data_IF_684061002243
#
_entry.id   IF_684061002243
#
_cell.length_a   1.000
_cell.length_b   1.000
_cell.length_c   1.000
_cell.angle_alpha   90.00
_cell.angle_beta   90.00
_cell.angle_gamma   90.00
#
_symmetry.space_group_name_H-M   'P 1'
#
loop_
_entity.id
_entity.type
_entity.pdbx_description
1 polymer ?
#
# COMPACT_ATOMS: atom_id res chain seq x y z
N UNK A 1 -1.46 15.16 28.56
CA UNK A 1 -0.25 16.47 27.90
C UNK A 1 -0.25 15.20 26.52
N UNK A 2 -0.12 13.88 26.59
CA UNK A 2 -0.49 12.36 25.50
C UNK A 2 -1.55 13.08 24.50
N UNK A 3 -2.81 13.83 25.14
CA UNK A 3 -3.91 13.82 24.27
C UNK A 3 -3.51 15.33 22.98
N UNK A 4 -2.48 15.47 23.19
CA UNK A 4 -2.70 16.90 22.38
C UNK A 4 -2.46 16.04 20.98
N UNK A 5 -2.93 16.59 19.85
CA UNK A 5 -2.57 15.95 18.35
C UNK A 5 -2.50 17.17 17.89
N UNK A 6 -1.26 17.45 16.93
CA UNK A 6 -0.14 18.34 16.44
C UNK A 6 -1.20 19.50 15.29
N UNK A 7 -0.76 20.23 15.23
CA UNK A 7 -1.18 21.54 14.69
C UNK A 7 -0.66 21.65 14.06
N UNK A 8 0.53 22.01 13.76
CA UNK A 8 2.13 21.98 12.94
C UNK A 8 2.98 20.64 12.77
N UNK A 9 2.56 19.96 11.37
CA UNK A 9 3.37 18.87 11.75
C UNK A 9 4.23 19.41 10.63
N UNK A 10 4.21 19.86 10.18
CA UNK A 10 5.68 20.90 9.24
C UNK A 10 6.87 21.23 9.68
N UNK A 11 7.73 21.22 8.99
CA UNK A 11 9.31 21.79 9.24
C UNK A 11 9.16 23.06 9.89
N UNK A 12 9.58 23.51 11.32
CA UNK A 12 10.02 24.54 11.71
C UNK A 12 8.51 25.70 12.52
N UNK A 13 7.98 25.07 13.51
CA UNK A 13 6.75 25.30 14.44
C UNK A 13 6.79 26.84 14.60
N UNK A 14 7.22 27.76 14.02
CA UNK A 14 7.31 29.31 14.13
C UNK A 14 6.16 30.35 13.43
N UNK A 15 5.37 29.53 13.03
CA UNK A 15 4.29 30.05 12.64
C UNK A 15 2.65 30.18 12.81
N UNK A 16 2.79 29.57 14.08
CA UNK A 16 1.37 29.41 15.19
C UNK A 16 0.53 30.21 14.56
N UNK A 17 0.31 31.42 15.15
CA UNK A 17 -0.65 32.09 14.60
C UNK A 17 -1.16 32.32 13.80
N UNK A 18 -0.70 32.10 12.53
CA UNK A 18 -1.27 32.14 11.12
C UNK A 18 -2.28 31.04 11.16
N UNK A 19 -1.99 29.60 11.71
CA UNK A 19 -3.24 28.28 12.11
C UNK A 19 -3.92 28.35 13.04
N UNK A 20 -4.41 29.42 13.87
CA UNK A 20 -5.24 29.68 14.90
C UNK A 20 -5.20 28.78 15.74
N UNK A 21 -4.18 27.84 16.04
CA UNK A 21 -4.10 26.94 17.11
C UNK A 21 -3.57 26.81 18.49
N UNK A 22 -3.52 26.02 19.30
CA UNK A 22 -3.45 26.76 20.09
C UNK A 22 -1.61 26.15 20.21
N UNK A 23 -0.98 27.29 21.32
CA UNK A 23 0.63 27.65 21.64
C UNK A 23 0.54 26.80 23.18
N UNK A 24 1.40 26.37 23.71
CA UNK A 24 2.16 25.60 25.15
C UNK A 24 3.10 25.34 24.53
N UNK A 25 4.86 25.46 24.88
CA UNK A 25 5.65 24.75 24.83
C UNK A 25 6.01 23.86 25.57
N UNK A 26 6.78 23.21 26.07
CA UNK A 26 6.80 22.36 27.06
C UNK A 26 8.41 21.26 26.88
N UNK A 27 9.07 21.26 27.88
CA UNK A 27 10.49 20.08 28.10
C UNK A 27 10.47 19.27 28.06
N UNK A 28 9.71 18.26 27.15
CA UNK A 28 9.00 16.91 26.98
C UNK A 28 9.16 16.78 25.78
N UNK A 29 9.91 15.72 25.25
CA UNK A 29 10.81 15.63 23.83
C UNK A 29 9.40 14.56 22.78
N UNK A 30 9.25 15.50 21.66
CA UNK A 30 8.38 14.82 20.60
C UNK A 30 6.75 15.54 21.08
N UNK A 31 7.07 15.85 22.62
CA UNK A 31 5.02 16.50 22.72
C UNK A 31 4.87 17.90 22.06
N UNK A 32 3.54 17.86 21.41
CA UNK A 32 3.51 18.60 20.05
C UNK A 32 3.26 20.51 20.80
N UNK A 33 4.04 21.43 20.87
CA UNK A 33 3.93 22.54 21.20
C UNK A 33 2.84 23.56 20.86
N UNK A 34 2.65 23.22 19.23
CA UNK A 34 1.76 23.48 18.58
C UNK A 34 0.42 22.53 18.59
N UNK A 35 -0.96 22.60 19.16
CA UNK A 35 -1.40 21.73 19.26
C UNK A 35 -3.44 22.29 18.60
N UNK A 36 -4.18 21.19 18.18
CA UNK A 36 -5.80 21.92 17.53
C UNK A 36 -6.43 22.28 19.11
N UNK A 37 -7.07 23.59 18.67
CA UNK A 37 -8.22 23.92 19.65
C UNK A 37 -9.74 23.43 19.43
N UNK A 38 -10.64 23.43 20.18
CA UNK A 38 -11.69 22.77 19.78
C UNK A 38 -12.74 23.31 19.22
N UNK A 39 -12.16 24.78 18.46
CA UNK A 39 -13.14 25.67 17.24
C UNK A 39 -12.49 25.04 15.91
N UNK A 40 -11.83 23.94 15.79
CA UNK A 40 -11.41 23.45 14.32
C UNK A 40 -12.45 22.12 13.74
N UNK A 41 -12.83 21.85 12.60
CA UNK A 41 -13.35 20.78 12.26
C UNK A 41 -14.62 21.00 11.28
N UNK A 42 -15.53 20.19 11.86
CA UNK A 42 -17.02 20.19 10.87
C UNK A 42 -17.98 20.38 12.33
N UNK A 43 -19.42 20.21 11.44
CA UNK A 43 -20.45 20.20 12.45
C UNK A 43 -21.64 19.58 12.03
N UNK A 44 -22.19 18.48 12.46
CA UNK A 44 -23.20 18.13 11.71
C UNK A 44 -24.02 18.62 11.46
N UNK A 45 -24.82 18.84 9.74
CA UNK A 45 -25.84 19.63 9.16
C UNK A 45 -27.08 18.99 9.64
N UNK A 46 -27.26 17.30 9.00
CA UNK A 46 -28.07 16.69 8.88
C UNK A 46 -27.41 15.24 9.19
N UNK A 47 -28.53 14.16 9.90
CA UNK A 47 -28.53 13.14 10.31
C UNK A 47 -29.61 12.35 9.99
N UNK A 48 -29.14 10.87 9.30
CA UNK A 48 -30.42 10.13 9.04
C UNK A 48 -30.31 8.50 8.93
N UNK A 49 -30.75 7.88 9.08
CA UNK A 49 -30.82 6.46 9.40
C UNK A 49 -31.90 5.39 8.10
N UNK A 50 -31.37 5.81 6.69
CA UNK A 50 -32.02 4.79 6.14
C UNK A 50 -32.70 3.13 6.02
N UNK A 51 -31.90 2.41 6.80
CA UNK A 51 -31.61 1.26 7.73
C UNK A 51 -31.53 1.07 8.91
N UNK A 52 -32.14 0.48 9.77
CA UNK A 52 -31.35 0.32 11.07
C UNK A 52 -29.67 0.13 11.18
N UNK A 53 -29.49 -0.63 10.19
CA UNK A 53 -27.63 -0.95 9.86
C UNK A 53 -27.28 0.18 9.11
N UNK A 54 -27.81 1.56 8.70
CA UNK A 54 -27.21 2.27 7.89
C UNK A 54 -27.24 3.94 8.78
N UNK A 55 -26.57 4.67 8.32
CA UNK A 55 -26.15 5.84 8.50
C UNK A 55 -25.76 6.97 7.52
N UNK A 56 -26.48 8.24 7.44
CA UNK A 56 -25.94 9.25 6.50
C UNK A 56 -25.70 10.23 7.27
N UNK A 57 -24.39 11.36 7.73
CA UNK A 57 -24.18 12.32 8.09
C UNK A 57 -23.99 13.49 7.25
N UNK A 58 -24.62 14.39 6.91
CA UNK A 58 -23.92 15.48 6.14
C UNK A 58 -23.70 16.80 6.82
N UNK A 59 -22.45 17.31 6.83
CA UNK A 59 -21.36 17.85 7.54
C UNK A 59 -20.90 18.96 7.10
N UNK A 60 -20.73 20.66 7.69
CA UNK A 60 -20.09 21.68 7.29
C UNK A 60 -18.86 22.18 8.09
N UNK A 61 -18.28 22.61 7.32
CA UNK A 61 -16.88 22.93 8.13
C UNK A 61 -16.99 24.22 9.28
N UNK A 62 -16.56 24.08 9.81
CA UNK A 62 -16.33 25.61 11.18
C UNK A 62 -15.68 26.58 10.16
N UNK A 63 -15.93 27.43 10.61
CA UNK A 63 -15.34 28.60 10.60
C UNK A 63 -13.86 28.72 11.21
N UNK A 64 -12.80 28.35 10.95
CA UNK A 64 -11.88 28.22 11.12
C UNK A 64 -10.17 28.92 10.36
N UNK A 65 -9.37 28.79 10.05
CA UNK A 65 -7.72 28.56 9.30
C UNK A 65 -8.05 27.99 8.30
N UNK A 66 -7.64 28.21 7.34
CA UNK A 66 -6.86 26.75 6.77
C UNK A 66 -5.42 26.52 7.42
N UNK A 67 -5.20 24.96 6.84
CA UNK A 67 -3.62 24.38 7.23
C UNK A 67 -2.72 24.70 6.28
N UNK A 68 -3.37 23.99 4.75
CA UNK A 68 -2.85 23.71 3.75
C UNK A 68 -3.38 24.26 2.05
N UNK A 69 -4.70 25.37 2.59
CA UNK A 69 -5.49 25.41 1.58
C UNK A 69 -6.62 24.48 1.05
N UNK A 70 -7.22 24.51 -0.04
CA UNK A 70 -8.10 23.45 -0.33
C UNK A 70 -9.12 22.64 0.60
N UNK A 71 -9.29 23.88 1.73
CA UNK A 71 -10.20 22.77 2.72
C UNK A 71 -11.91 22.63 1.44
N UNK A 72 -12.60 21.23 2.34
CA UNK A 72 -13.28 21.31 1.60
C UNK A 72 -14.57 21.33 2.51
N UNK A 73 -15.74 22.14 2.29
CA UNK A 73 -16.62 22.93 3.32
C UNK A 73 -17.81 22.07 3.61
N UNK A 74 -18.45 20.93 2.39
CA UNK A 74 -19.26 20.02 2.91
C UNK A 74 -19.24 18.90 2.83
N UNK A 75 -19.05 17.84 4.02
CA UNK A 75 -18.80 16.26 3.42
C UNK A 75 -19.81 15.43 4.07
N UNK A 76 -20.19 14.35 3.40
CA UNK A 76 -20.77 13.57 3.97
C UNK A 76 -20.30 12.10 4.23
N UNK A 77 -20.41 12.17 5.50
CA UNK A 77 -20.09 10.40 6.09
C UNK A 77 -21.15 9.32 5.66
N UNK A 78 -21.03 8.11 5.10
CA UNK A 78 -21.96 7.25 5.16
C UNK A 78 -21.36 6.02 5.87
N UNK A 79 -22.17 5.24 6.68
CA UNK A 79 -21.52 4.23 7.65
C UNK A 79 -22.67 3.40 7.77
N UNK A 80 -21.86 1.98 7.43
CA UNK A 80 -22.75 0.83 6.98
C UNK A 80 -22.38 -0.21 8.39
N UNK A 81 -23.66 -0.79 9.19
CA UNK A 81 -23.14 -2.41 9.73
C UNK A 81 -22.93 -3.30 8.19
N UNK A 82 -21.61 -4.03 7.64
CA UNK A 82 -21.84 -4.81 6.90
C UNK A 82 -21.71 -6.07 7.12
N UNK A 83 -21.06 -6.62 8.19
CA UNK A 83 -22.08 -7.94 8.81
C UNK A 83 -21.95 -7.65 10.12
N UNK A 84 -22.22 -8.72 11.05
CA UNK A 84 -22.62 -8.16 12.73
C UNK A 84 -20.90 -7.90 13.20
N UNK A 85 -19.66 -8.73 12.51
CA UNK A 85 -18.30 -8.24 13.17
C UNK A 85 -17.27 -7.05 11.88
N UNK A 86 -18.24 -6.46 10.96
CA UNK A 86 -17.40 -5.25 10.52
C UNK A 86 -18.47 -3.85 9.95
N UNK A 87 -18.04 -2.85 10.97
CA UNK A 87 -18.41 -1.38 10.71
C UNK A 87 -17.49 -1.08 9.57
N UNK A 88 -18.08 -0.55 8.36
CA UNK A 88 -17.28 0.43 7.18
C UNK A 88 -18.29 1.86 7.62
N UNK A 89 -17.27 2.95 7.50
CA UNK A 89 -17.70 4.55 7.51
C UNK A 89 -16.29 4.74 6.14
N UNK A 90 -17.29 5.79 5.32
CA UNK A 90 -17.22 6.37 4.38
C UNK A 90 -17.40 8.06 4.72
N UNK A 91 -15.54 8.97 4.49
CA UNK A 91 -16.31 10.55 4.83
C UNK A 91 -15.81 11.10 3.51
N UNK A 92 -16.53 11.69 2.35
CA UNK A 92 -16.08 12.45 1.47
C UNK A 92 -16.91 13.41 1.46
N UNK A 93 -16.08 14.29 0.23
CA UNK A 93 -16.92 15.41 -0.66
C UNK A 93 -18.36 15.13 -1.30
N UNK A 94 -18.84 16.25 -0.65
CA UNK A 94 -20.83 16.03 -1.07
C UNK A 94 -20.87 16.40 -2.41
N UNK A 95 -20.07 17.37 -3.11
CA UNK A 95 -20.33 17.78 -4.37
C UNK A 95 -19.38 17.64 -5.61
N UNK A 96 -18.60 16.72 -5.13
CA UNK A 96 -17.13 16.32 -6.65
C UNK A 96 -16.41 14.91 -5.90
N UNK A 97 -16.62 14.24 -7.26
CA UNK A 97 -15.92 12.56 -7.07
C UNK A 97 -14.70 13.19 -6.64
N UNK A 98 -14.27 12.14 -5.36
CA UNK A 98 -12.94 12.36 -5.47
C UNK A 98 -12.46 10.46 -5.58
N UNK A 99 -10.91 10.65 -5.62
CA UNK A 99 -10.19 9.25 -6.49
C UNK A 99 -10.47 7.91 -4.94
N UNK A 100 -11.11 7.28 -5.41
CA UNK A 100 -11.00 5.92 -4.15
C UNK A 100 -10.51 4.91 -5.24
N UNK A 101 -9.79 3.85 -3.55
CA UNK A 101 -9.28 2.89 -4.58
C UNK A 101 -10.35 1.91 -5.38
N UNK A 102 -9.56 1.80 -6.81
CA UNK A 102 -10.18 0.38 -7.31
C UNK A 102 -10.02 -0.80 -7.33
N UNK A 103 -10.28 -1.20 -5.81
CA UNK A 103 -10.05 -2.40 -5.15
C UNK A 103 -10.53 -3.66 -5.37
N UNK A 104 -9.51 -5.08 -6.36
CA UNK A 104 -10.23 -5.85 -7.37
C UNK A 104 -11.25 -6.88 -6.16
N UNK A 105 -10.62 -6.95 -5.44
CA UNK A 105 -11.02 -8.38 -3.96
C UNK A 105 -12.01 -7.38 -3.10
N UNK A 106 -12.75 -6.39 -2.70
CA UNK A 106 -13.61 -5.78 -1.88
C UNK A 106 -14.79 -5.59 -2.36
N UNK A 107 -15.64 -6.53 -2.09
CA UNK A 107 -16.87 -6.61 -2.70
C UNK A 107 -17.73 -5.99 -1.88
N UNK A 108 -18.78 -5.16 -3.11
CA UNK A 108 -20.61 -4.87 -2.56
C UNK A 108 -20.84 -6.10 -1.66
N UNK A 109 -20.74 -5.57 -0.32
CA UNK A 109 -21.49 -6.55 0.79
C UNK A 109 -22.87 -6.93 0.59
N UNK A 110 -23.04 -8.03 0.47
CA UNK A 110 -24.15 -9.05 0.13
C UNK A 110 -24.77 -9.74 1.45
N UNK A 111 -24.36 -9.10 2.32
CA UNK A 111 -24.86 -9.66 4.40
C UNK A 111 -26.06 -9.42 4.49
N UNK A 112 -27.23 -9.68 5.24
CA UNK A 112 -28.17 -9.04 6.13
C UNK A 112 -27.84 -8.97 7.93
N UNK A 113 -26.73 -7.75 8.56
CA UNK A 113 -26.53 -7.65 9.33
C UNK A 113 -27.57 -7.65 10.41
N UNK A 114 -27.58 -8.31 11.41
CA UNK A 114 -28.84 -8.09 13.01
C UNK A 114 -28.90 -6.93 13.89
N UNK A 115 -27.32 -6.28 13.61
CA UNK A 115 -27.54 -5.48 14.35
C UNK A 115 -27.36 -3.60 14.01
N UNK A 116 -28.37 -3.11 14.94
CA UNK A 116 -28.71 -1.52 14.71
C UNK A 116 -26.97 -0.83 14.68
N UNK A 117 -26.98 -0.37 13.68
CA UNK A 117 -25.27 0.67 13.79
C UNK A 117 -25.66 1.81 14.93
N UNK A 118 -26.57 2.13 15.84
CA UNK A 118 -26.38 2.75 17.13
C UNK A 118 -26.03 2.21 18.10
N UNK A 119 -26.06 0.76 18.00
CA UNK A 119 -25.83 -0.14 19.49
C UNK A 119 -24.34 0.27 19.41
N UNK A 120 -23.57 0.49 18.41
CA UNK A 120 -22.18 0.44 17.75
C UNK A 120 -21.59 1.44 17.55
N UNK A 121 -22.41 2.60 16.83
CA UNK A 121 -21.61 4.14 16.14
C UNK A 121 -22.29 5.03 16.82
N UNK A 122 -21.52 5.76 17.57
CA UNK A 122 -22.24 6.85 18.33
C UNK A 122 -21.49 8.19 17.65
N UNK A 123 -22.49 9.57 17.03
CA UNK A 123 -22.00 10.70 16.34
C UNK A 123 -21.88 12.05 17.35
N UNK A 124 -21.11 12.14 18.04
CA UNK A 124 -21.18 13.79 18.18
C UNK A 124 -21.60 14.95 16.89
N UNK A 125 -21.98 15.97 17.60
CA UNK A 125 -22.79 16.91 16.49
C UNK A 125 -21.65 17.97 16.31
N UNK A 126 -21.29 18.74 17.31
CA UNK A 126 -20.37 19.67 17.39
C UNK A 126 -19.09 20.08 18.41
N UNK A 127 -17.87 20.20 18.17
CA UNK A 127 -17.12 19.55 16.92
C UNK A 127 -18.08 18.43 16.58
N UNK A 128 -18.23 17.53 15.25
CA UNK A 128 -18.17 16.09 14.84
C UNK A 128 -17.02 15.55 15.31
N UNK A 129 -17.56 13.91 15.78
CA UNK A 129 -16.25 12.96 15.73
C UNK A 129 -17.46 12.42 15.86
N UNK A 130 -16.82 10.56 15.46
CA UNK A 130 -17.55 9.45 15.69
C UNK A 130 -16.98 8.78 17.18
N UNK A 131 -17.36 7.83 17.66
CA UNK A 131 -17.09 7.30 18.85
C UNK A 131 -17.58 5.42 18.38
N UNK A 132 -16.46 4.67 18.45
CA UNK A 132 -17.56 3.58 18.24
C UNK A 132 -16.85 2.38 18.90
N UNK A 133 -18.19 1.32 19.61
CA UNK A 133 -17.94 0.90 20.79
C UNK A 133 -18.18 -0.34 20.39
N UNK A 134 -17.55 -1.55 20.90
CA UNK A 134 -18.00 -2.72 21.14
C UNK A 134 -19.49 -2.77 21.91
N UNK A 135 -20.62 -4.07 21.33
CA UNK A 135 -21.55 -3.69 21.04
C UNK A 135 -22.08 -4.59 22.50
N UNK A 136 -21.75 -5.64 23.02
CA UNK A 136 -21.82 -6.50 24.11
C UNK A 136 -21.00 -5.99 25.25
N UNK A 137 -20.62 -5.17 25.75
CA UNK A 137 -19.73 -4.49 26.53
C UNK A 137 -19.53 -3.12 26.83
N UNK A 138 -19.97 -2.31 25.77
CA UNK A 138 -19.65 -0.43 25.26
C UNK A 138 -18.75 -0.09 25.30
N UNK A 139 -17.19 -0.84 25.63
CA UNK A 139 -15.83 -0.53 25.60
C UNK A 139 -16.01 0.35 24.22
N UNK A 140 -15.42 1.27 24.26
CA UNK A 140 -14.64 2.40 23.29
C UNK A 140 -13.67 1.72 22.41
N UNK A 141 -13.28 1.66 21.42
CA UNK A 141 -12.72 1.08 20.62
C UNK A 141 -11.81 2.09 19.39
N UNK A 142 -12.38 3.39 19.02
CA UNK A 142 -12.54 4.10 18.32
C UNK A 142 -13.11 5.33 18.55
N UNK A 143 -12.18 6.17 18.87
CA UNK A 143 -12.62 7.48 19.37
C UNK A 143 -11.51 8.66 19.24
N UNK A 144 -13.05 9.25 18.05
CA UNK A 144 -11.55 10.58 17.42
C UNK A 144 -12.10 12.08 18.08
N UNK A 145 -13.02 12.02 19.13
CA UNK A 145 -13.66 13.20 19.67
C UNK A 145 -12.36 13.74 20.02
N UNK A 146 -11.21 12.96 20.53
CA UNK A 146 -9.45 13.90 20.90
C UNK A 146 -9.16 15.37 19.98
N UNK A 147 -9.75 14.89 18.53
CA UNK A 147 -9.24 15.88 17.84
C UNK A 147 -9.78 16.25 16.45
N UNK A 148 -9.56 17.58 16.39
CA UNK A 148 -11.07 18.07 14.48
C UNK A 148 -10.66 16.73 13.75
N UNK A 149 -11.30 16.42 12.49
CA UNK A 149 -11.16 16.13 11.77
C UNK A 149 -11.08 17.33 11.00
N UNK A 150 -9.71 16.95 9.69
CA UNK A 150 -9.63 17.79 8.75
C UNK A 150 -9.54 17.44 7.34
N UNK A 151 -10.53 18.17 6.64
CA UNK A 151 -10.32 17.60 5.26
C UNK A 151 -10.26 18.67 3.97
N UNK A 152 -8.97 18.71 2.92
CA UNK A 152 -8.85 19.44 2.05
C UNK A 152 -8.18 18.65 1.18
N UNK A 153 -7.95 19.36 -0.24
CA UNK A 153 -8.36 18.39 -1.15
C UNK A 153 -6.82 17.46 -1.19
N UNK A 154 -5.40 18.46 -0.77
CA UNK A 154 -4.25 17.39 -0.56
C UNK A 154 -3.95 17.51 0.99
N UNK A 155 -4.83 17.56 1.95
CA UNK A 155 -4.95 16.78 3.28
C UNK A 155 -5.72 16.79 4.09
N UNK A 156 -5.68 15.61 4.43
CA UNK A 156 -6.93 14.86 5.29
C UNK A 156 -6.31 14.15 6.59
N UNK A 157 -6.52 14.61 7.64
CA UNK A 157 -6.34 14.19 9.12
C UNK A 157 -7.37 13.68 9.72
N UNK A 158 -7.44 11.69 10.32
CA UNK A 158 -8.37 11.77 11.44
C UNK A 158 -7.47 11.46 12.16
N UNK A 159 -8.09 11.43 13.46
CA UNK A 159 -6.99 10.76 14.98
C UNK A 159 -8.35 9.49 15.70
N UNK A 160 -7.96 9.00 16.33
CA UNK A 160 -8.30 8.27 17.56
C UNK A 160 -7.87 7.65 18.23
N UNK A 161 -8.42 8.07 19.63
CA UNK A 161 -7.99 7.17 20.67
C UNK A 161 -8.50 5.63 20.69
N UNK A 162 -7.23 4.85 21.24
CA UNK A 162 -7.68 3.53 20.96
C UNK A 162 -7.75 2.53 22.66
N UNK A 163 -8.18 1.55 22.98
CA UNK A 163 -8.68 0.86 24.23
C UNK A 163 -7.02 0.53 25.03
N UNK A 164 -6.21 0.52 24.08
CA UNK A 164 -4.61 -0.25 24.53
C UNK A 164 -3.82 0.64 24.25
N UNK A 165 -2.46 0.46 24.83
CA UNK A 165 -1.32 -0.11 24.05
C UNK A 165 -0.51 -0.78 23.25
N UNK A 166 -1.35 -1.70 23.00
CA UNK A 166 -1.42 -3.17 22.40
C UNK A 166 -1.50 -3.43 20.91
N UNK A 167 -0.82 -2.11 20.13
CA UNK A 167 -0.86 -2.00 19.07
C UNK A 167 0.03 -3.07 18.09
N UNK A 168 -0.26 -3.64 16.60
CA UNK A 168 0.11 -4.30 15.81
C UNK A 168 -0.53 -3.98 14.38
N UNK A 169 0.42 -4.24 13.28
CA UNK A 169 0.55 -4.28 12.11
C UNK A 169 1.31 -2.72 11.85
N UNK A 170 0.45 -2.23 10.88
CA UNK A 170 1.60 -1.25 9.70
C UNK A 170 2.26 -1.29 9.00
N UNK A 171 2.67 -0.85 7.93
CA UNK A 171 3.81 -2.00 7.27
C UNK A 171 3.67 -0.72 5.69
N UNK A 172 4.78 -0.98 4.74
CA UNK A 172 6.08 -1.92 5.25
C UNK A 172 7.28 -1.09 5.77
N UNK A 173 7.76 -1.88 6.93
CA UNK A 173 8.64 -1.50 8.03
C UNK A 173 9.49 -1.94 9.00
N UNK A 174 10.85 -1.51 9.01
CA UNK A 174 11.54 -2.51 10.19
C UNK A 174 11.17 -1.84 11.65
N UNK A 175 10.02 -1.95 11.69
CA UNK A 175 9.47 -1.76 13.18
C UNK A 175 10.66 -1.71 14.57
N UNK A 176 11.79 -2.51 14.62
CA UNK A 176 12.38 -3.04 15.73
C UNK A 176 11.85 -3.86 16.84
N UNK A 177 10.81 -3.91 17.39
CA UNK A 177 9.50 -4.43 17.77
C UNK A 177 8.31 -4.95 17.44
N UNK A 178 7.45 -5.70 17.37
CA UNK A 178 6.58 -6.34 16.74
C UNK A 178 5.15 -5.58 17.39
N UNK A 179 5.25 -5.41 19.10
CA UNK A 179 4.14 -4.45 19.77
C UNK A 179 4.59 -3.03 19.40
N UNK A 180 3.79 -2.25 18.84
CA UNK A 180 4.15 -0.61 18.39
C UNK A 180 4.54 0.05 20.01
N UNK A 181 5.75 0.83 19.44
CA UNK A 181 5.98 1.68 20.75
C UNK A 181 4.83 3.39 20.45
N UNK A 182 4.52 3.34 21.19
CA UNK A 182 3.54 4.84 21.40
C UNK A 182 3.81 5.37 21.56
N UNK A 183 5.20 5.96 22.32
CA UNK A 183 5.62 7.04 22.63
C UNK A 183 6.46 8.29 20.89
N UNK A 184 5.01 8.73 20.15
CA UNK A 184 5.22 9.50 19.67
C UNK A 184 6.00 9.18 18.16
N UNK A 185 5.72 7.85 17.90
CA UNK A 185 6.09 7.55 16.16
C UNK A 185 5.43 7.82 15.64
N UNK A 186 6.62 7.97 14.14
CA UNK A 186 5.48 8.55 12.86
C UNK A 186 6.37 7.32 11.87
N UNK A 187 4.99 6.35 11.58
CA UNK A 187 5.21 5.48 10.49
C UNK A 187 4.69 5.44 9.34
N UNK A 188 5.46 5.31 8.22
CA UNK A 188 4.80 5.84 6.77
C UNK A 188 3.83 4.62 6.24
N UNK A 189 2.98 5.23 5.14
CA UNK A 189 2.50 4.01 3.76
C UNK A 189 2.93 4.87 2.95
N UNK A 190 3.90 4.47 1.75
CA UNK A 190 4.25 4.99 0.35
C UNK A 190 5.10 4.12 -0.01
N UNK A 191 4.70 3.30 -1.07
CA UNK A 191 5.70 2.42 -1.55
C UNK A 191 6.90 3.26 -2.04
N UNK A 192 8.21 2.26 -1.82
CA UNK A 192 9.11 2.97 -2.37
C UNK A 192 10.49 1.93 -2.21
N UNK A 193 11.61 1.83 -2.98
CA UNK A 193 12.70 0.41 -2.09
C UNK A 193 13.83 1.64 -1.47
N UNK A 194 13.02 2.28 -0.69
CA UNK A 194 14.20 2.95 0.65
C UNK A 194 12.60 3.41 1.58
N UNK A 195 12.61 3.86 3.14
CA UNK A 195 11.89 3.81 4.07
C UNK A 195 11.15 5.38 3.97
N UNK A 196 9.97 5.54 3.85
CA UNK A 196 8.83 6.46 3.17
C UNK A 196 8.65 7.38 4.70
N UNK A 197 8.03 8.11 5.21
CA UNK A 197 7.04 9.17 5.84
C UNK A 197 5.87 9.24 5.96
N UNK A 198 4.50 9.52 7.31
CA UNK A 198 4.51 8.93 7.96
C UNK A 198 2.93 9.27 8.71
N UNK A 199 2.59 7.73 9.24
CA UNK A 199 1.82 7.90 9.89
C UNK A 199 1.55 8.00 11.75
N UNK A 200 0.76 8.89 12.72
CA UNK A 200 1.28 9.34 14.10
C UNK A 200 0.63 8.20 15.24
N UNK A 201 1.33 7.21 15.88
CA UNK A 201 0.95 7.27 16.72
C UNK A 201 1.72 7.74 18.62
N UNK A 202 0.99 8.09 19.20
CA UNK A 202 1.07 8.88 20.39
C UNK A 202 0.60 8.22 21.87
N UNK A 203 1.34 8.83 23.29
CA UNK A 203 0.90 7.67 24.53
C UNK A 203 -0.40 7.96 25.11
N UNK A 204 -1.58 8.37 23.88
CA UNK A 204 -2.88 8.55 24.72
C UNK A 204 -3.64 7.52 25.18
N UNK A 205 -3.52 6.47 24.57
CA UNK A 205 -2.48 5.64 22.86
C UNK A 205 -3.77 5.88 22.13
N UNK A 206 -3.19 6.69 21.23
CA UNK A 206 -4.28 7.23 19.83
C UNK A 206 -3.48 7.30 18.48
N UNK A 207 -4.14 7.39 17.67
CA UNK A 207 -3.33 7.03 16.27
C UNK A 207 -3.61 8.10 15.75
N UNK A 208 -3.05 8.91 14.44
CA UNK A 208 -3.78 9.95 13.53
C UNK A 208 -3.11 9.84 12.32
N UNK A 209 -4.16 9.45 11.67
CA UNK A 209 -3.79 9.09 9.96
C UNK A 209 -3.62 10.58 9.15
N UNK A 210 -2.61 10.58 8.60
CA UNK A 210 -2.66 11.85 7.45
C UNK A 210 -2.52 11.64 6.40
N UNK A 211 -3.37 11.74 5.36
CA UNK A 211 -3.19 11.52 3.46
C UNK A 211 -3.53 12.82 2.82
N UNK A 212 -2.66 12.52 1.42
CA UNK A 212 -2.49 13.74 1.05
C UNK A 212 -3.28 13.94 -0.36
N UNK A 213 -4.51 13.01 -0.47
CA UNK A 213 -5.72 13.25 -1.62
C UNK A 213 -6.47 12.09 -1.19
N UNK A 214 -7.47 11.79 -2.06
CA UNK A 214 -8.68 10.65 -2.09
C UNK A 214 -9.33 10.89 -1.10
N UNK A 215 -10.02 10.14 -0.41
CA UNK A 215 -11.17 10.18 0.99
C UNK A 215 -10.90 9.12 1.93
N UNK A 216 -11.55 9.46 3.32
CA UNK A 216 -11.59 8.54 4.61
C UNK A 216 -12.23 7.52 3.92
N UNK A 217 -11.91 6.61 3.82
CA UNK A 217 -12.25 4.87 3.77
C UNK A 217 -11.78 3.95 4.58
N UNK A 218 -12.90 3.59 5.70
CA UNK A 218 -12.09 2.97 7.04
C UNK A 218 -13.18 2.00 7.07
N UNK A 219 -12.62 0.40 7.54
CA UNK A 219 -13.28 -0.54 8.02
C UNK A 219 -12.49 -1.05 9.55
N UNK A 220 -13.72 -0.69 10.38
CA UNK A 220 -13.61 -1.66 12.01
C UNK A 220 -14.18 -2.64 12.16
N UNK A 221 -13.62 -3.87 12.41
CA UNK A 221 -13.06 -5.05 12.60
C UNK A 221 -13.77 -5.82 13.98
N UNK A 222 -14.41 -6.01 14.13
CA UNK A 222 -14.71 -7.45 15.57
C UNK A 222 -14.57 -8.53 15.75
N UNK A 223 -13.84 -9.04 16.44
CA UNK A 223 -13.31 -10.54 16.86
C UNK A 223 -12.98 -10.54 18.59
N UNK A 224 -13.02 -11.70 18.73
CA UNK A 224 -12.80 -11.90 20.43
C UNK A 224 -11.57 -12.50 20.78
N UNK A 225 -10.69 -12.92 19.74
CA UNK A 225 -9.56 -13.19 19.68
C UNK A 225 -8.79 -12.37 18.69
N UNK A 226 -7.63 -11.70 18.89
CA UNK A 226 -6.96 -11.54 17.33
C UNK A 226 -6.84 -12.08 16.25
N UNK A 227 -6.91 -13.34 16.41
CA UNK A 227 -7.25 -14.38 15.26
C UNK A 227 -8.19 -14.02 14.49
N UNK A 228 -9.70 -13.58 15.13
CA UNK A 228 -10.71 -13.36 14.61
C UNK A 228 -10.64 -12.06 13.47
N UNK A 229 -9.80 -10.96 14.23
CA UNK A 229 -9.88 -10.24 13.67
C UNK A 229 -8.94 -9.90 12.62
N UNK A 230 -7.65 -11.04 12.48
CA UNK A 230 -7.31 -10.93 10.79
C UNK A 230 -8.05 -12.00 9.95
N UNK A 231 -9.38 -12.53 10.76
CA UNK A 231 -9.76 -13.56 9.64
C UNK A 231 -10.71 -12.41 9.15
N UNK A 232 -11.60 -11.79 10.14
CA UNK A 232 -12.43 -10.65 9.04
C UNK A 232 -11.83 -9.33 8.31
N UNK A 233 -10.42 -9.08 8.77
CA UNK A 233 -9.50 -8.86 7.48
C UNK A 233 -9.59 -9.28 6.45
N UNK A 234 -9.27 -10.39 5.82
CA UNK A 234 -8.87 -11.33 5.08
C UNK A 234 -10.25 -11.90 4.04
N UNK A 235 -11.30 -11.60 5.16
CA UNK A 235 -12.87 -11.85 4.40
C UNK A 235 -13.03 -10.50 3.91
N UNK A 236 -12.45 -9.57 4.02
CA UNK A 236 -12.46 -8.14 3.25
C UNK A 236 -11.87 -7.90 2.09
N UNK A 237 -10.37 -8.24 2.64
CA UNK A 237 -9.38 -7.30 1.45
C UNK A 237 -9.10 -9.08 0.24
N UNK A 238 -9.58 -9.85 0.46
CA UNK A 238 -9.46 -11.29 -0.11
C UNK A 238 -8.56 -12.39 0.72
N UNK A 239 -8.80 -13.50 0.58
CA UNK A 239 -7.96 -14.76 1.63
C UNK A 239 -6.57 -15.22 0.71
N UNK A 240 -5.83 -15.46 1.17
CA UNK A 240 -4.50 -15.59 0.67
C UNK A 240 -4.57 -16.97 -0.01
N UNK A 241 -4.44 -16.92 -1.36
CA UNK A 241 -3.63 -17.77 -2.08
C UNK A 241 -3.24 -18.85 -1.65
N UNK A 242 -3.65 -20.54 -1.43
CA UNK A 242 -2.94 -22.08 -1.02
C UNK A 242 -1.47 -21.64 -2.08
N UNK A 243 -0.49 -21.89 -1.48
CA UNK A 243 0.91 -22.05 -2.11
C UNK A 243 0.80 -23.40 -2.78
N UNK A 244 1.77 -23.51 -3.77
CA UNK A 244 1.87 -24.61 -4.29
C UNK A 244 2.99 -25.27 -3.94
N UNK A 245 2.87 -26.65 -2.57
CA UNK A 245 3.44 -27.37 -1.62
C UNK A 245 5.08 -26.91 -1.87
N UNK A 246 5.63 -27.22 -3.20
CA UNK A 246 6.85 -27.61 -3.27
C UNK A 246 7.69 -25.39 -2.76
N UNK A 247 7.17 -24.37 -3.01
CA UNK A 247 7.19 -23.22 -2.43
C UNK A 247 7.65 -23.22 -1.39
N UNK A 248 6.72 -23.99 -0.09
CA UNK A 248 7.48 -24.40 1.26
C UNK A 248 8.74 -24.97 1.20
N UNK A 249 9.59 -25.34 0.44
CA UNK A 249 10.71 -26.08 0.36
C UNK A 249 11.80 -24.73 0.67
N UNK A 250 13.59 -25.22 0.95
CA UNK A 250 13.81 -24.30 0.71
C UNK A 250 14.44 -23.99 -0.35
N UNK A 251 14.87 -22.80 -0.71
CA UNK A 251 15.25 -21.58 -1.79
C UNK A 251 16.34 -21.25 -2.06
N UNK A 252 17.39 -21.13 -2.97
CA UNK A 252 18.27 -20.48 -3.05
C UNK A 252 18.59 -19.52 -4.51
N UNK A 253 18.67 -18.20 -4.12
CA UNK A 253 19.15 -16.60 -4.86
C UNK A 253 20.43 -16.24 -4.42
N UNK A 254 20.61 -15.35 -5.61
CA UNK A 254 21.71 -14.62 -5.80
C UNK A 254 21.25 -13.43 -6.78
N UNK A 255 22.09 -12.16 -6.30
CA UNK A 255 22.54 -11.29 -7.81
C UNK A 255 23.52 -11.15 -8.16
N UNK A 256 23.69 -11.68 -9.87
CA UNK A 256 24.79 -11.72 -10.22
C UNK A 256 25.43 -12.99 -9.66
N UNK A 257 24.82 -14.26 -10.18
CA UNK A 257 26.30 -15.47 -10.42
C UNK A 257 26.95 -15.68 -11.90
N UNK A 258 26.87 -14.59 -12.67
CA UNK A 258 27.36 -14.21 -14.09
C UNK A 258 27.41 -15.11 -14.78
N UNK A 259 27.03 -16.60 -15.09
CA UNK A 259 27.13 -17.36 -15.65
C UNK A 259 26.31 -18.82 -15.46
N UNK A 260 25.57 -19.54 -16.31
CA UNK A 260 24.94 -20.60 -16.02
C UNK A 260 25.48 -21.74 -15.03
N UNK A 261 26.76 -22.40 -15.30
CA UNK A 261 28.04 -23.28 -14.82
C UNK A 261 28.41 -22.34 -13.25
N UNK A 262 28.25 -20.89 -13.10
CA UNK A 262 28.57 -21.27 -11.81
C UNK A 262 27.02 -21.51 -10.72
N UNK A 263 25.77 -21.32 -11.18
CA UNK A 263 24.64 -21.84 -11.00
C UNK A 263 24.61 -23.23 -10.72
N UNK A 264 25.03 -23.89 -12.13
CA UNK A 264 25.54 -25.23 -11.86
C UNK A 264 25.95 -25.58 -10.93
N UNK A 265 27.43 -24.75 -10.89
CA UNK A 265 28.15 -25.27 -9.23
C UNK A 265 27.71 -24.85 -8.78
N UNK A 266 26.81 -23.77 -8.59
CA UNK A 266 26.04 -23.69 -7.15
C UNK A 266 24.96 -25.02 -6.79
N UNK A 267 24.30 -25.22 -7.26
CA UNK A 267 23.03 -26.24 -7.48
C UNK A 267 24.08 -27.41 -6.84
N UNK A 268 24.88 -28.15 -7.60
CA UNK A 268 25.77 -29.13 -7.28
C UNK A 268 26.31 -29.34 -5.48
N UNK A 269 27.02 -28.30 -5.51
CA UNK A 269 27.73 -27.93 -4.23
C UNK A 269 26.53 -28.03 -2.88
N UNK A 270 25.65 -27.82 -3.15
CA UNK A 270 24.56 -28.34 -1.76
C UNK A 270 23.81 -29.04 -2.23
N UNK A 271 23.40 -30.04 -3.60
CA UNK A 271 23.25 -31.05 -3.43
C UNK A 271 24.19 -32.29 -2.99
N UNK A 272 25.67 -32.13 -3.01
CA UNK A 272 26.47 -33.23 -2.93
C UNK A 272 26.42 -33.06 -1.05
N UNK A 273 26.22 -32.15 -0.41
CA UNK A 273 26.21 -32.07 0.71
C UNK A 273 24.70 -32.45 1.51
N UNK A 274 24.19 -32.46 0.77
CA UNK A 274 22.47 -33.30 0.74
C UNK A 274 22.00 -32.22 1.78
N UNK A 275 22.24 -30.54 1.11
CA UNK A 275 20.82 -29.72 2.01
C UNK A 275 20.03 -29.99 0.98
N UNK A 276 18.87 -30.35 2.35
CA UNK A 276 16.60 -30.14 1.92
C UNK A 276 17.07 -28.81 1.16
N UNK A 277 16.46 -28.92 -0.61
CA UNK A 277 17.39 -27.78 -1.11
C UNK A 277 15.98 -28.03 -2.23
N UNK A 278 14.51 -27.20 -2.34
CA UNK A 278 13.55 -27.15 -3.64
C UNK A 278 13.49 -26.11 -5.11
N UNK A 279 14.31 -25.06 -4.59
CA UNK A 279 14.25 -23.88 -5.75
C UNK A 279 15.18 -23.09 -5.43
N UNK A 280 15.67 -23.27 -6.93
CA UNK A 280 16.96 -22.51 -7.46
C UNK A 280 16.37 -21.12 -8.37
N UNK A 281 16.69 -20.23 -8.19
CA UNK A 281 16.46 -19.17 -8.63
C UNK A 281 17.72 -18.38 -9.71
N UNK A 282 17.45 -17.69 -10.54
CA UNK A 282 18.17 -16.96 -11.35
C UNK A 282 17.79 -15.19 -11.53
N UNK A 283 18.67 -14.17 -10.85
CA UNK A 283 18.57 -13.03 -11.06
C UNK A 283 18.91 -12.79 -12.22
N UNK A 284 18.97 -11.33 -12.69
CA UNK A 284 18.87 -10.05 -13.90
C UNK A 284 20.16 -10.57 -15.09
N UNK A 285 21.09 -11.08 -14.26
CA UNK A 285 22.43 -12.05 -14.91
C UNK A 285 22.19 -13.08 -15.65
N UNK A 286 20.43 -13.17 -15.71
CA UNK A 286 20.11 -14.44 -17.19
C UNK A 286 20.05 -13.73 -17.79
N UNK A 287 19.53 -12.46 -18.33
CA UNK A 287 19.46 -11.60 -19.53
C UNK A 287 20.18 -11.24 -20.13
N UNK A 288 19.55 -10.98 -21.64
CA UNK A 288 20.38 -10.19 -22.57
C UNK A 288 20.48 -8.28 -22.17
N UNK A 289 21.24 -8.01 -21.60
CA UNK A 289 21.85 -6.66 -20.99
C UNK A 289 20.75 -6.12 -20.26
N UNK A 290 20.04 -7.23 -19.73
CA UNK A 290 18.84 -6.77 -18.37
C UNK A 290 18.19 -6.74 -18.74
N UNK A 291 17.48 -7.04 -19.94
CA UNK A 291 16.04 -6.49 -20.54
C UNK A 291 15.30 -8.32 -20.48
N UNK A 292 13.90 -7.85 -19.92
CA UNK A 292 12.71 -9.03 -20.06
C UNK A 292 12.79 -9.77 -21.06
N UNK A 293 12.42 -10.93 -20.96
CA UNK A 293 11.69 -11.52 -22.07
C UNK A 293 13.03 -11.93 -22.60
N UNK A 294 14.13 -11.90 -22.51
CA UNK A 294 15.47 -12.55 -22.75
C UNK A 294 16.25 -13.33 -22.46
N UNK A 295 17.57 -14.13 -23.08
CA UNK A 295 18.76 -14.63 -22.06
C UNK A 295 19.74 -14.66 -22.60
N UNK A 296 20.99 -14.43 -21.91
CA UNK A 296 22.53 -14.02 -22.41
C UNK A 296 23.07 -15.69 -23.41
N UNK A 297 23.22 -15.16 -24.53
CA UNK A 297 22.93 -16.38 -25.44
C UNK A 297 24.57 -16.96 -25.53
N UNK A 298 24.92 -16.64 -24.57
CA UNK A 298 26.44 -16.73 -24.38
C UNK A 298 26.92 -17.55 -23.17
N UNK A 299 26.56 -17.04 -22.09
CA UNK A 299 26.88 -17.29 -20.71
C UNK A 299 25.43 -18.04 -20.05
N UNK A 300 24.46 -17.55 -21.02
CA UNK A 300 23.48 -18.55 -20.53
C UNK A 300 23.04 -19.59 -21.79
N UNK A 301 23.37 -20.05 -22.50
CA UNK A 301 23.10 -20.44 -23.77
C UNK A 301 22.53 -22.01 -23.62
N UNK A 302 22.81 -22.32 -22.60
CA UNK A 302 21.89 -23.79 -21.59
C UNK A 302 20.32 -23.68 -21.01
N UNK A 303 20.22 -22.37 -20.76
CA UNK A 303 18.81 -21.92 -20.11
C UNK A 303 17.67 -22.43 -20.30
N UNK A 304 17.12 -22.67 -21.76
CA UNK A 304 16.31 -23.44 -22.53
C UNK A 304 16.22 -24.54 -21.80
N UNK A 305 16.70 -25.44 -21.14
CA UNK A 305 16.74 -26.70 -20.78
C UNK A 305 17.18 -26.48 -19.14
N UNK A 306 17.56 -25.55 -18.57
CA UNK A 306 17.92 -25.56 -17.34
C UNK A 306 17.34 -26.06 -15.98
N UNK A 307 15.92 -26.04 -16.26
CA UNK A 307 14.70 -26.34 -15.18
C UNK A 307 14.24 -27.76 -15.59
N UNK A 308 14.57 -28.59 -16.93
CA UNK A 308 14.57 -29.92 -17.21
C UNK A 308 16.13 -30.71 -16.07
N UNK A 309 16.56 -29.91 -16.00
CA UNK A 309 17.98 -30.19 -14.92
C UNK A 309 17.95 -30.18 -13.39
N UNK A 310 17.03 -29.22 -13.32
CA UNK A 310 16.00 -29.27 -11.92
C UNK A 310 15.30 -30.30 -11.61
N UNK A 311 14.43 -30.81 -12.48
CA UNK A 311 13.23 -30.96 -12.67
C UNK A 311 13.77 -33.12 -12.35
N UNK A 312 15.22 -33.31 -12.93
CA UNK A 312 15.61 -34.85 -12.98
C UNK A 312 16.21 -34.91 -11.63
N UNK A 313 16.25 -34.17 -10.21
CA UNK A 313 16.41 -33.97 -9.31
C UNK A 313 14.99 -33.82 -8.26
N UNK A 314 13.66 -33.82 -8.58
CA UNK A 314 12.51 -33.02 -8.25
C UNK A 314 12.89 -31.57 -7.85
N UNK A 315 13.46 -30.76 -7.90
CA UNK A 315 13.97 -28.98 -7.74
C UNK A 315 12.71 -28.33 -8.80
N UNK A 316 12.88 -26.87 -8.64
CA UNK A 316 12.00 -26.02 -9.06
C UNK A 316 13.03 -25.06 -9.52
N UNK A 317 12.34 -24.41 -10.65
CA UNK A 317 13.20 -22.78 -11.37
C UNK A 317 12.42 -22.50 -11.27
N UNK A 318 12.93 -20.54 -10.94
CA UNK A 318 12.63 -19.49 -11.08
C UNK A 318 12.87 -18.31 -11.31
N UNK A 319 12.41 -17.39 -12.70
CA UNK A 319 13.10 -16.24 -13.06
C UNK A 319 12.37 -15.13 -12.27
N UNK A 320 13.65 -14.37 -12.32
CA UNK A 320 13.06 -12.85 -12.27
C UNK A 320 12.61 -12.19 -13.08
N UNK A 321 11.42 -11.49 -13.05
CA UNK A 321 11.25 -10.16 -13.99
C UNK A 321 10.61 -8.78 -13.64
N UNK A 322 11.70 -8.07 -14.27
CA UNK A 322 11.37 -6.61 -14.21
C UNK A 322 9.92 -5.71 -14.99
N UNK A 323 9.41 -5.12 -13.87
CA UNK A 323 8.63 -4.01 -14.61
C UNK A 323 8.81 -3.71 -15.91
N UNK A 324 9.76 -3.11 -15.81
CA UNK A 324 10.70 -1.61 -16.78
C UNK A 324 11.11 -1.92 -18.12
N UNK A 325 10.86 -2.00 -18.73
CA UNK A 325 11.11 -2.21 -20.47
C UNK A 325 11.62 -1.49 -21.36
N UNK A 326 12.62 -1.88 -21.73
CA UNK A 326 14.00 -0.83 -22.48
C UNK A 326 13.75 -0.31 -23.55
N UNK A 327 13.82 0.81 -23.72
CA UNK A 327 13.49 1.34 -25.06
C UNK A 327 14.50 0.79 -26.16
N UNK A 328 15.76 0.94 -25.23
CA UNK A 328 17.13 0.40 -26.19
C UNK A 328 17.06 -0.82 -26.91
N UNK A 329 17.50 -1.04 -27.78
CA UNK A 329 17.82 -2.31 -29.08
C UNK A 329 18.45 -3.55 -28.66
N UNK A 330 18.74 -4.42 -28.88
CA UNK A 330 19.16 -6.13 -28.55
C UNK A 330 20.89 -5.77 -29.20
N UNK A 331 21.76 -6.82 -28.35
CA UNK A 331 22.73 -6.78 -29.08
C UNK A 331 22.99 -7.10 -30.04
N UNK A 332 23.54 -6.73 -31.04
CA UNK A 332 23.76 -6.16 -32.91
C UNK A 332 23.28 -5.80 -33.51
N UNK A 333 22.39 -4.55 -32.48
CA UNK A 333 21.53 -3.87 -33.60
C UNK A 333 19.95 -4.06 -33.56
N UNK A 334 19.58 -5.17 -33.24
CA UNK A 334 18.65 -6.02 -33.47
C UNK A 334 17.33 -5.46 -32.83
N UNK A 335 16.00 -5.45 -33.70
CA UNK A 335 14.69 -5.03 -32.55
C UNK A 335 14.86 -5.52 -31.07
N UNK A 336 14.10 -4.97 -30.25
CA UNK A 336 13.76 -5.41 -28.77
C UNK A 336 12.03 -5.62 -28.86
N UNK A 337 11.93 -6.67 -29.61
CA UNK A 337 10.43 -6.84 -29.72
C UNK A 337 8.91 -6.44 -28.72
N UNK A 338 9.46 -7.00 -27.51
CA UNK A 338 8.72 -6.53 -26.57
C UNK A 338 8.39 -5.24 -26.24
N UNK A 339 9.68 -4.57 -26.55
CA UNK A 339 9.24 -2.85 -26.21
C UNK A 339 8.36 -2.61 -28.19
N UNK A 340 8.38 -2.88 -28.71
CA UNK A 340 8.06 -3.20 -30.21
C UNK A 340 6.36 -3.13 -30.24
N UNK A 341 6.15 -4.70 -29.25
CA UNK A 341 4.98 -5.03 -29.15
C UNK A 341 3.58 -4.27 -28.13
N UNK A 342 4.58 -3.35 -27.02
CA UNK A 342 3.86 -2.97 -26.00
C UNK A 342 3.56 -1.49 -26.39
N UNK A 343 4.40 -1.00 -27.25
CA UNK A 343 4.32 0.38 -28.04
C UNK A 343 3.10 0.14 -28.88
N UNK A 344 2.99 -1.21 -29.90
CA UNK A 344 1.97 -1.32 -30.65
C UNK A 344 0.50 -1.68 -29.84
N UNK A 345 0.52 -2.10 -28.64
CA UNK A 345 -0.91 -2.52 -28.05
C UNK A 345 -1.33 -0.88 -27.37
N UNK A 346 0.02 -0.36 -27.11
CA UNK A 346 -0.20 0.94 -26.45
C UNK A 346 -0.31 0.83 -24.29
N UNK A 347 0.31 -0.07 -24.33
CA UNK A 347 1.04 -0.65 -22.81
C UNK A 347 1.37 -0.12 -21.68
N UNK A 348 1.70 1.56 -22.13
CA UNK A 348 2.74 2.33 -21.51
C UNK A 348 1.99 3.09 -20.43
N UNK A 349 2.59 3.10 -19.74
CA UNK A 349 2.10 4.67 -18.58
C UNK A 349 2.76 5.91 -19.35
N UNK A 350 1.47 7.24 -19.66
CA UNK A 350 1.97 8.11 -19.63
C UNK A 350 2.52 9.32 -19.26
N UNK A 351 2.72 10.10 -20.17
CA UNK A 351 3.02 11.80 -19.09
C UNK A 351 1.56 12.56 -19.20
N UNK A 352 1.68 13.26 -18.22
CA UNK A 352 0.57 14.45 -18.22
C UNK A 352 -0.20 14.80 -19.62
N UNK A 353 0.59 14.46 -20.80
CA UNK A 353 -0.15 14.59 -22.01
C UNK A 353 -1.25 13.92 -22.25
N UNK A 354 -1.36 12.40 -21.90
CA UNK A 354 -1.72 11.33 -22.18
C UNK A 354 -1.35 10.65 -23.54
N UNK A 355 -0.43 10.99 -23.93
CA UNK A 355 0.22 9.93 -25.03
C UNK A 355 1.32 10.23 -25.52
N UNK A 356 2.32 11.00 -24.39
CA UNK A 356 3.63 10.78 -24.81
C UNK A 356 4.56 9.57 -23.25
N UNK A 357 4.80 8.56 -23.74
CA UNK A 357 5.38 7.01 -23.09
C UNK A 357 6.04 7.98 -21.88
N UNK A 358 5.86 7.52 -20.48
CA UNK A 358 6.73 7.85 -19.24
C UNK A 358 8.25 7.28 -19.40
N UNK A 359 9.37 8.40 -19.48
CA UNK A 359 10.07 7.48 -19.48
C UNK A 359 11.11 7.45 -18.57
N UNK A 360 11.81 6.32 -17.83
CA UNK A 360 13.21 6.54 -16.57
C UNK A 360 14.18 5.81 -16.57
N UNK A 361 14.94 5.67 -16.13
CA UNK A 361 16.06 4.75 -16.06
C UNK A 361 16.24 3.58 -15.15
N UNK A 362 16.60 2.19 -15.41
CA UNK A 362 16.45 0.89 -14.57
C UNK A 362 17.53 0.36 -14.49
N UNK A 363 17.41 -0.94 -14.61
CA UNK A 363 18.86 -2.19 -14.67
C UNK A 363 19.14 -2.11 -16.58
N UNK A 364 18.34 -1.89 -17.39
CA UNK A 364 18.77 -2.38 -18.98
C UNK A 364 19.15 -0.58 -19.38
N UNK A 365 19.23 0.38 -18.24
CA UNK A 365 19.17 1.76 -18.96
C UNK A 365 17.93 2.86 -19.15
N UNK A 366 18.05 3.43 -20.44
CA UNK A 366 16.47 3.71 -20.43
C UNK A 366 15.13 2.86 -20.73
N UNK A 367 14.29 3.23 -19.95
CA UNK A 367 12.94 2.41 -19.82
C UNK A 367 11.87 2.99 -19.84
N UNK A 368 10.57 2.45 -20.01
CA UNK A 368 9.34 3.10 -20.29
C UNK A 368 8.66 1.74 -19.21
N UNK A 369 7.16 2.05 -18.58
CA UNK A 369 6.28 1.62 -17.22
C UNK A 369 5.43 1.19 -18.03
N UNK A 370 5.21 -0.25 -17.79
CA UNK A 370 3.64 -0.95 -18.12
C UNK A 370 2.94 -0.09 -17.46
N UNK A 371 1.53 0.10 -17.33
CA UNK A 371 0.19 0.62 -17.20
C UNK A 371 -0.56 -0.62 -16.74
N UNK A 372 -0.01 -1.42 -15.96
CA UNK A 372 -0.84 -2.72 -15.30
C UNK A 372 -2.56 -2.25 -14.89
N UNK A 373 -2.72 -1.69 -15.10
CA UNK A 373 -4.38 -1.18 -14.42
C UNK A 373 -5.14 -1.34 -16.22
N UNK A 374 -4.33 -1.56 -17.47
CA UNK A 374 -5.13 -1.23 -18.97
C UNK A 374 -4.60 -2.47 -18.75
N UNK A 375 -6.05 -2.93 -19.37
CA UNK A 375 -6.43 -4.55 -19.97
C UNK A 375 -5.63 -4.46 -21.19
N UNK A 376 -4.89 -3.44 -21.95
CA UNK A 376 -3.95 -3.75 -22.83
C UNK A 376 -2.69 -3.76 -22.37
N UNK A 377 -2.20 -3.65 -21.63
CA UNK A 377 -0.75 -3.75 -20.52
C UNK A 377 -1.22 -5.53 -20.26
N UNK A 378 -2.07 -5.66 -19.77
CA UNK A 378 -2.54 -7.26 -19.59
C UNK A 378 -2.19 -8.04 -20.31
N UNK A 379 -3.37 -8.15 -21.13
CA UNK A 379 -3.43 -8.61 -22.55
C UNK A 379 -1.90 -8.75 -23.42
N UNK A 380 -0.93 -7.44 -23.31
CA UNK A 380 0.42 -7.67 -24.03
C UNK A 380 1.22 -8.49 -23.27
N UNK A 381 1.18 -8.12 -21.74
CA UNK A 381 2.44 -8.75 -20.57
C UNK A 381 1.90 -10.52 -21.06
N UNK A 382 0.86 -10.88 -20.86
CA UNK A 382 0.45 -12.39 -20.82
C UNK A 382 1.16 -12.83 -22.47
N UNK A 383 0.85 -12.10 -23.42
CA UNK A 383 1.61 -12.31 -24.79
C UNK A 383 2.81 -12.53 -24.83
N UNK A 384 3.72 -11.81 -24.07
CA UNK A 384 5.53 -11.63 -23.78
C UNK A 384 5.88 -12.76 -23.25
N UNK A 385 4.75 -13.05 -21.79
CA UNK A 385 5.09 -14.36 -20.69
C UNK A 385 5.23 -15.61 -21.72
N UNK A 386 3.54 -15.63 -22.15
CA UNK A 386 3.54 -16.98 -23.15
C UNK A 386 4.15 -17.19 -24.80
N UNK A 387 5.14 -15.84 -25.31
CA UNK A 387 6.66 -16.13 -26.19
C UNK A 387 7.41 -16.84 -25.28
N UNK A 388 7.72 -16.28 -23.90
CA UNK A 388 9.16 -16.21 -23.68
C UNK A 388 9.17 -18.06 -22.92
N UNK A 389 8.24 -18.03 -22.09
CA UNK A 389 7.72 -19.64 -21.69
C UNK A 389 8.20 -20.75 -22.38
N UNK A 390 8.11 -20.72 -23.63
CA UNK A 390 8.47 -21.62 -24.62
C UNK A 390 9.75 -21.28 -25.13
N UNK A 391 10.56 -20.53 -25.11
CA UNK A 391 12.21 -20.55 -24.99
C UNK A 391 12.89 -20.78 -23.91
N UNK A 392 12.26 -19.71 -22.52
CA UNK A 392 13.28 -20.89 -21.35
C UNK A 392 11.82 -21.06 -20.24
N UNK A 393 12.40 -22.69 -20.37
CA UNK A 393 11.51 -23.61 -18.94
C UNK A 393 11.73 -23.07 -17.75
N UNK A 394 10.43 -22.64 -16.75
CA UNK A 394 10.74 -22.33 -15.89
C UNK A 394 9.42 -22.92 -15.13
N UNK A 395 9.05 -22.83 -13.35
CA UNK A 395 8.22 -23.12 -12.86
C UNK A 395 7.35 -22.19 -12.27
N UNK A 396 8.02 -20.77 -12.00
CA UNK A 396 7.23 -19.84 -11.41
C UNK A 396 8.13 -18.45 -11.92
N UNK A 397 7.37 -17.04 -11.11
CA UNK A 397 7.78 -15.99 -11.88
C UNK A 397 8.25 -15.03 -10.17
N UNK A 398 9.25 -14.55 -9.95
CA UNK A 398 9.54 -13.42 -8.87
C UNK A 398 9.40 -12.11 -9.30
N UNK A 399 8.28 -11.30 -9.45
CA UNK A 399 7.98 -10.21 -9.72
C UNK A 399 8.69 -9.39 -8.74
N UNK A 400 9.58 -8.52 -9.52
CA UNK A 400 10.25 -6.97 -8.31
C UNK A 400 9.71 -5.54 -8.80
N UNK A 401 9.90 -4.78 -8.02
CA UNK A 401 9.12 -3.38 -7.86
C UNK A 401 9.96 -2.07 -8.44
N UNK A 402 10.58 -2.33 -9.62
CA UNK A 402 11.98 -0.84 -9.92
C UNK A 402 11.01 0.14 -10.19
N UNK A 403 9.71 -0.04 -9.50
CA UNK A 403 8.39 1.68 -10.31
C UNK A 403 9.37 3.31 -8.95
N UNK A 404 9.94 2.31 -8.37
CA UNK A 404 10.30 3.41 -6.96
C UNK A 404 11.52 4.31 -7.69
N UNK A 405 12.37 3.51 -8.39
CA UNK A 405 13.40 3.12 -8.91
C UNK A 405 13.54 3.90 -10.51
N UNK A 406 13.20 5.09 -10.67
CA UNK A 406 13.80 5.91 -11.41
C UNK A 406 14.77 6.42 -11.10
N UNK A 407 15.86 6.21 -11.67
CA UNK A 407 17.94 6.62 -11.13
C UNK A 407 17.63 8.22 -12.47
N UNK A 408 16.96 8.58 -12.05
CA UNK A 408 17.20 9.99 -12.50
C UNK A 408 18.22 10.98 -12.45
N UNK A 409 18.76 10.72 -13.00
CA UNK A 409 20.20 10.77 -13.16
C UNK A 409 20.59 12.74 -13.42
N UNK A 410 19.35 13.47 -12.92
CA UNK A 410 19.38 14.80 -12.56
C UNK A 410 20.51 15.69 -11.69
N UNK A 411 21.36 15.54 -12.05
CA UNK A 411 23.00 16.37 -11.08
C UNK A 411 22.49 17.96 -11.51
N UNK A 412 22.16 18.25 -10.06
CA UNK A 412 21.87 18.87 -9.51
C UNK A 412 22.70 19.39 -7.48
#
# INVERSE_FOLDING_TARGET
MSERVDCYPDAGASKVRQRGCCWSPLDERNVPWCFFPTNHGYMVHSLQTPKPTELHVEMKRMASPSLFGGDIQELTLHAEMQTNNRLHFKIYDTKSTRFEVPHEHIPTVTSSPSSDISETLEIRNNPFGLIVRRKENKKVLFDTTMAPLVFADQYIQLSAKLPSHNIYGLGEHVHQTYRHDTNWRTWPIFTRDAFPNGVTLQPAPAVTYRTIGGVLDFYILFGDTPEDVVHEFLQLIGMPVIPAYWSLGFQLSRWNYGSLDEVKATVERNRAIGLPYDIQYTDIDYMEDKKDFTYDKEKFKDLPGFADYLHEKGQKYILILDPAIATSKRVGGAPYESYDRGTQQNAWVFESDGKTPLVGEVWPGETVFPDYTSQKCIDWWIDEYVRFSKEVKHDALWIVSGFSDILNNSGN
#
